data_IF_811793296939
#
_entry.id   IF_811793296939
#
_cell.length_a   1.000
_cell.length_b   1.000
_cell.length_c   1.000
_cell.angle_alpha   90.00
_cell.angle_beta   90.00
_cell.angle_gamma   90.00
#
_symmetry.space_group_name_H-M   'P 1'
#
loop_
_entity.id
_entity.type
_entity.pdbx_description
1 polymer ?
#
# COMPACT_ATOMS: atom_id res chain seq x y z
N UNK A 1 15.13 -59.82 -10.90
CA UNK A 1 15.57 -59.01 -11.91
C UNK A 1 14.19 -58.05 -12.08
N UNK A 2 14.23 -56.40 -11.10
CA UNK A 2 13.38 -55.69 -11.76
C UNK A 2 14.18 -54.05 -11.74
N UNK A 3 14.46 -54.26 -12.67
CA UNK A 3 15.18 -52.51 -13.21
C UNK A 3 14.32 -51.72 -12.83
N UNK A 4 14.22 -50.46 -11.71
CA UNK A 4 13.71 -49.14 -11.56
C UNK A 4 14.42 -48.21 -12.15
N UNK A 5 13.95 -48.17 -13.73
CA UNK A 5 14.82 -47.00 -14.09
C UNK A 5 14.54 -45.82 -13.50
N UNK A 6 15.44 -45.25 -12.69
CA UNK A 6 15.56 -43.67 -12.47
C UNK A 6 15.55 -42.64 -13.48
N UNK A 7 14.37 -42.04 -13.91
CA UNK A 7 14.63 -40.79 -14.75
C UNK A 7 14.66 -39.87 -14.04
N UNK A 8 15.98 -39.28 -13.91
CA UNK A 8 16.46 -38.08 -13.63
C UNK A 8 16.17 -36.99 -14.74
N UNK A 9 14.96 -36.64 -14.77
CA UNK A 9 14.58 -35.71 -15.80
C UNK A 9 15.36 -33.98 -14.97
N UNK A 10 16.41 -34.11 -14.86
CA UNK A 10 17.26 -32.47 -15.23
C UNK A 10 17.28 -31.97 -16.25
N UNK A 11 16.01 -31.58 -16.75
CA UNK A 11 15.93 -31.13 -18.52
C UNK A 11 16.36 -29.33 -17.83
N UNK A 12 17.52 -28.73 -17.77
CA UNK A 12 17.76 -27.57 -17.83
C UNK A 12 17.35 -26.92 -19.12
N UNK A 13 16.04 -26.16 -19.10
CA UNK A 13 15.30 -25.41 -20.01
C UNK A 13 16.42 -24.56 -21.12
N UNK A 14 17.47 -24.09 -20.39
CA UNK A 14 18.16 -23.02 -21.45
C UNK A 14 18.86 -24.44 -22.36
N UNK A 15 19.21 -25.71 -22.22
CA UNK A 15 19.83 -26.49 -23.21
C UNK A 15 19.69 -26.29 -23.95
N UNK A 16 21.04 -26.33 -25.01
CA UNK A 16 19.90 -25.87 -26.65
C UNK A 16 19.72 -24.46 -27.01
N UNK A 17 20.25 -24.14 -26.09
CA UNK A 17 19.59 -22.60 -26.43
C UNK A 17 21.22 -21.94 -26.66
N UNK A 18 21.24 -20.90 -27.41
CA UNK A 18 22.39 -19.45 -27.93
C UNK A 18 22.08 -18.37 -26.32
N UNK A 19 22.50 -18.73 -25.49
CA UNK A 19 22.22 -17.61 -24.65
C UNK A 19 23.16 -16.09 -24.79
N UNK A 20 23.92 -16.57 -25.55
CA UNK A 20 24.94 -15.33 -25.81
C UNK A 20 24.50 -14.54 -26.79
N UNK A 21 24.30 -15.31 -28.16
CA UNK A 21 22.90 -14.67 -29.07
C UNK A 21 21.52 -13.99 -28.83
N UNK A 22 21.16 -14.75 -27.95
CA UNK A 22 19.82 -13.98 -26.96
C UNK A 22 19.92 -12.81 -26.58
N UNK A 23 20.98 -13.18 -25.68
CA UNK A 23 21.69 -11.37 -24.58
C UNK A 23 21.99 -10.71 -25.71
N UNK A 24 22.55 -10.72 -26.86
CA UNK A 24 22.80 -9.81 -27.70
C UNK A 24 21.66 -9.15 -28.62
N UNK A 25 20.82 -9.95 -28.92
CA UNK A 25 19.45 -9.22 -29.23
C UNK A 25 18.57 -8.86 -28.64
N UNK A 26 18.87 -8.93 -26.95
CA UNK A 26 17.75 -8.30 -26.05
C UNK A 26 18.86 -6.91 -25.81
N UNK A 27 19.95 -6.76 -25.78
CA UNK A 27 20.23 -5.40 -25.83
C UNK A 27 20.68 -4.59 -26.97
N UNK A 28 20.96 -5.14 -28.44
CA UNK A 28 20.43 -4.44 -29.31
C UNK A 28 18.80 -3.60 -29.33
N UNK A 29 17.99 -4.70 -29.39
CA UNK A 29 16.49 -4.54 -28.95
C UNK A 29 16.18 -3.36 -28.00
N UNK A 30 16.93 -3.45 -26.73
CA UNK A 30 16.74 -2.09 -25.73
C UNK A 30 17.26 -1.31 -26.20
N UNK A 31 18.29 -0.73 -26.55
CA UNK A 31 19.73 -0.07 -27.37
C UNK A 31 18.70 0.52 -28.58
N UNK A 32 17.98 0.12 -28.84
CA UNK A 32 17.12 0.52 -30.04
C UNK A 32 15.77 1.65 -29.54
N UNK A 33 15.04 0.49 -28.45
CA UNK A 33 14.30 1.41 -27.98
C UNK A 33 14.62 2.36 -27.16
N UNK A 34 15.73 3.04 -25.99
CA UNK A 34 16.12 3.43 -25.75
C UNK A 34 16.56 4.72 -26.70
N UNK A 35 17.57 4.29 -28.16
CA UNK A 35 17.66 5.35 -29.19
C UNK A 35 16.03 6.15 -29.64
N UNK A 36 15.27 5.59 -29.73
CA UNK A 36 13.92 5.95 -30.28
C UNK A 36 13.44 6.51 -29.33
N UNK A 37 13.53 6.50 -28.13
CA UNK A 37 12.46 7.43 -26.99
C UNK A 37 13.64 8.49 -26.61
N UNK A 38 14.90 8.43 -26.63
CA UNK A 38 15.74 9.73 -26.80
C UNK A 38 15.00 10.83 -28.11
N UNK A 39 14.93 10.25 -29.63
CA UNK A 39 14.67 10.97 -29.98
C UNK A 39 13.66 11.73 -29.89
N UNK A 40 12.19 11.26 -29.46
CA UNK A 40 10.96 11.73 -28.98
C UNK A 40 10.89 12.69 -28.08
N UNK A 41 11.89 12.51 -27.02
CA UNK A 41 11.95 13.38 -26.07
C UNK A 41 12.34 15.20 -26.17
N UNK A 42 13.32 14.44 -27.41
CA UNK A 42 14.17 15.99 -28.50
C UNK A 42 13.62 16.44 -28.54
N UNK A 43 12.41 16.36 -29.29
CA UNK A 43 11.13 16.53 -30.36
C UNK A 43 10.21 17.31 -29.20
N UNK A 44 9.83 16.34 -28.38
CA UNK A 44 8.95 17.61 -27.24
C UNK A 44 10.09 18.51 -26.32
N UNK A 45 11.25 18.62 -26.04
CA UNK A 45 12.12 19.26 -25.28
C UNK A 45 12.13 20.96 -26.16
N UNK A 46 12.27 20.43 -27.75
CA UNK A 46 12.50 21.66 -28.52
C UNK A 46 10.76 22.49 -28.68
N UNK A 47 9.81 21.16 -28.37
CA UNK A 47 8.54 21.91 -28.53
C UNK A 47 7.64 22.43 -27.50
N UNK A 48 8.69 22.00 -26.18
CA UNK A 48 8.06 22.70 -24.51
C UNK A 48 8.74 24.12 -24.72
N UNK A 49 9.92 23.58 -25.29
CA UNK A 49 10.95 25.28 -25.42
C UNK A 49 10.47 26.40 -25.87
N UNK A 50 9.52 26.31 -27.09
CA UNK A 50 8.66 27.40 -27.46
C UNK A 50 7.84 28.04 -26.49
N UNK A 51 7.57 28.13 -24.56
CA UNK A 51 6.91 28.33 -23.68
C UNK A 51 5.05 28.44 -23.97
N UNK A 52 4.52 27.39 -25.33
CA UNK A 52 3.26 27.58 -25.50
C UNK A 52 2.88 26.70 -25.00
N UNK A 53 3.00 25.88 -23.80
CA UNK A 53 2.56 25.03 -22.63
C UNK A 53 2.74 25.29 -21.49
N UNK A 54 1.98 24.90 -20.82
CA UNK A 54 2.06 25.23 -18.88
C UNK A 54 3.20 24.76 -18.58
N UNK A 55 4.42 24.04 -18.78
CA UNK A 55 5.58 24.07 -18.58
C UNK A 55 6.48 23.63 -19.68
N UNK A 56 7.75 24.72 -19.64
CA UNK A 56 8.93 25.41 -20.91
C UNK A 56 9.59 23.34 -20.54
N UNK A 57 9.16 22.35 -20.41
CA UNK A 57 10.27 21.32 -19.82
C UNK A 57 9.26 19.89 -20.23
N UNK A 58 9.90 18.55 -20.79
CA UNK A 58 8.70 17.68 -20.99
C UNK A 58 8.50 17.55 -18.99
N UNK A 59 7.04 17.56 -18.87
CA UNK A 59 7.03 16.93 -17.75
C UNK A 59 6.86 15.30 -16.95
N UNK A 60 7.14 14.52 -18.16
CA UNK A 60 7.24 13.00 -17.66
C UNK A 60 8.74 12.59 -17.42
N UNK A 61 9.27 12.40 -16.35
CA UNK A 61 10.63 11.81 -16.61
C UNK A 61 10.82 10.49 -16.87
N UNK A 62 11.98 10.52 -17.41
CA UNK A 62 12.40 9.38 -17.73
C UNK A 62 13.05 8.59 -16.76
N UNK A 63 12.55 7.03 -16.32
CA UNK A 63 13.21 6.14 -15.44
C UNK A 63 13.27 4.96 -15.84
N UNK A 64 14.50 4.25 -15.69
CA UNK A 64 15.16 2.92 -16.32
C UNK A 64 14.70 1.95 -14.87
N UNK A 65 15.18 1.90 -14.00
CA UNK A 65 14.30 1.04 -12.77
C UNK A 65 13.24 1.66 -11.75
N UNK A 66 12.54 0.41 -10.93
CA UNK A 66 11.81 0.69 -9.81
C UNK A 66 12.58 2.26 -8.53
N UNK A 67 13.62 2.23 -9.01
CA UNK A 67 14.23 2.89 -7.68
C UNK A 67 14.28 4.89 -8.04
N UNK A 68 14.65 4.42 -9.53
CA UNK A 68 14.73 5.63 -10.50
C UNK A 68 13.09 6.35 -10.02
N UNK A 69 12.27 5.36 -10.54
CA UNK A 69 10.84 6.00 -10.89
C UNK A 69 10.26 6.05 -9.08
N UNK A 70 10.75 5.49 -8.46
CA UNK A 70 10.18 5.90 -7.10
C UNK A 70 10.79 7.54 -6.60
N UNK A 71 12.09 7.95 -6.73
CA UNK A 71 12.52 9.13 -6.46
C UNK A 71 11.94 10.15 -7.12
N UNK A 72 11.95 10.00 -8.76
CA UNK A 72 11.15 10.96 -9.05
C UNK A 72 9.64 11.01 -9.39
N UNK A 73 8.98 9.75 -8.96
CA UNK A 73 8.05 10.00 -8.66
C UNK A 73 7.30 10.98 -7.59
N UNK A 74 8.49 11.50 -6.76
CA UNK A 74 8.18 11.51 -5.09
C UNK A 74 9.79 12.63 -4.70
N UNK A 75 9.97 13.54 -6.24
CA UNK A 75 11.06 14.78 -6.52
C UNK A 75 10.12 16.11 -5.22
N UNK A 76 8.60 15.79 -5.19
CA UNK A 76 8.34 16.97 -4.72
C UNK A 76 8.95 17.35 -3.07
N UNK A 77 8.79 15.87 -2.70
CA UNK A 77 8.48 15.24 -1.22
C UNK A 77 9.80 15.16 -0.85
N UNK A 78 10.73 14.46 -1.83
CA UNK A 78 12.32 14.45 -1.53
C UNK A 78 13.44 15.66 -1.48
N UNK A 79 13.05 16.49 -2.52
CA UNK A 79 13.74 17.71 -2.68
C UNK A 79 14.83 17.00 -3.10
N UNK A 80 15.82 17.49 -2.29
CA UNK A 80 17.47 16.90 -2.71
C UNK A 80 18.12 15.76 -1.98
N UNK A 81 17.37 14.88 -1.63
CA UNK A 81 17.32 13.68 -0.77
C UNK A 81 17.24 12.59 -1.87
N UNK A 82 18.44 12.08 -1.92
CA UNK A 82 18.25 10.59 -2.85
C UNK A 82 17.95 9.25 -2.46
N UNK A 83 17.55 8.57 -3.03
CA UNK A 83 16.74 7.35 -2.47
C UNK A 83 16.95 6.33 -3.32
N UNK A 84 17.43 6.37 -4.47
CA UNK A 84 17.39 5.26 -5.70
C UNK A 84 18.36 4.42 -5.41
N UNK A 85 20.14 4.68 -5.49
CA UNK A 85 20.98 3.84 -4.99
C UNK A 85 20.86 3.47 -3.56
N UNK A 86 19.92 3.92 -2.64
CA UNK A 86 19.66 2.41 -1.34
C UNK A 86 18.77 2.04 -1.93
N UNK A 87 17.29 2.12 -2.29
CA UNK A 87 16.34 1.44 -2.64
C UNK A 87 16.91 0.25 -3.67
N UNK A 88 17.80 0.32 -4.60
CA UNK A 88 18.68 -1.02 -5.07
C UNK A 88 19.50 -1.42 -4.48
N UNK A 89 20.33 -1.10 -3.42
CA UNK A 89 21.02 -1.68 -2.26
C UNK A 89 20.39 -2.75 -1.62
N UNK A 90 19.48 -2.64 -1.45
CA UNK A 90 18.25 -2.59 -0.39
C UNK A 90 17.26 -4.07 -1.54
N UNK A 91 17.21 -3.86 -2.11
CA UNK A 91 16.45 -4.75 -3.08
C UNK A 91 16.66 -6.41 -3.40
N UNK A 92 18.58 -5.69 -3.45
CA UNK A 92 19.77 -6.37 -3.58
C UNK A 92 19.60 -7.86 -2.55
N UNK A 93 19.30 -7.13 -1.09
CA UNK A 93 19.39 -8.44 -0.15
C UNK A 93 17.65 -8.65 0.47
N UNK A 94 16.91 -8.07 -0.02
CA UNK A 94 15.57 -8.40 0.76
C UNK A 94 13.98 -8.36 -0.23
N UNK A 95 13.48 -8.89 -0.33
CA UNK A 95 11.98 -8.88 -1.20
C UNK A 95 11.52 -7.30 -1.01
N UNK A 96 11.04 -6.57 -2.06
CA UNK A 96 10.21 -5.52 -2.37
C UNK A 96 9.53 -5.06 -1.12
N UNK A 97 8.77 -6.23 -0.63
CA UNK A 97 7.45 -5.52 0.80
C UNK A 97 8.64 -5.31 1.80
N UNK A 98 9.56 -6.53 2.38
CA UNK A 98 10.79 -6.13 2.97
C UNK A 98 11.44 -4.42 2.98
N UNK A 99 11.65 -4.48 1.75
CA UNK A 99 12.69 -2.77 1.63
C UNK A 99 11.69 -1.70 1.77
N UNK A 100 11.08 -1.93 1.28
CA UNK A 100 9.52 -1.13 1.54
C UNK A 100 9.38 -0.72 2.39
N UNK A 101 9.39 -1.75 3.73
CA UNK A 101 9.13 -0.94 5.22
C UNK A 101 10.56 -0.50 5.60
N UNK A 102 11.73 -1.35 5.34
CA UNK A 102 12.81 -0.46 5.92
C UNK A 102 13.31 0.89 5.41
N UNK A 103 12.86 0.89 3.79
CA UNK A 103 13.74 2.25 3.48
C UNK A 103 12.55 3.19 4.03
N UNK A 104 11.47 3.22 4.37
CA UNK A 104 9.93 4.26 5.02
C UNK A 104 11.39 4.92 5.98
N UNK A 105 11.47 3.66 7.15
CA UNK A 105 12.09 3.87 8.22
C UNK A 105 13.31 4.69 8.34
N UNK A 106 14.37 4.31 7.13
CA UNK A 106 15.85 4.74 7.20
C UNK A 106 15.28 6.48 6.49
N UNK A 107 14.34 6.72 5.67
CA UNK A 107 14.16 8.07 5.02
C UNK A 107 13.60 8.52 5.75
N UNK A 108 12.60 8.30 6.64
CA UNK A 108 11.98 9.07 8.09
C UNK A 108 13.42 9.00 8.82
N UNK A 109 14.04 8.77 9.02
CA UNK A 109 15.30 9.07 10.00
C UNK A 109 15.90 9.66 9.55
N UNK A 110 16.49 9.57 8.15
CA UNK A 110 16.98 10.41 7.39
C UNK A 110 16.82 11.69 7.39
N UNK A 111 15.59 12.11 7.24
CA UNK A 111 14.73 13.40 7.13
C UNK A 111 14.91 13.92 8.34
N UNK A 112 14.87 13.34 9.88
CA UNK A 112 15.17 13.74 10.64
C UNK A 112 16.33 14.68 11.26
N UNK A 113 17.21 13.50 10.54
CA UNK A 113 18.89 13.71 10.90
C UNK A 113 19.08 14.61 10.35
N UNK A 114 18.56 15.19 8.97
CA UNK A 114 18.38 16.97 8.60
C UNK A 114 18.11 17.64 9.01
N UNK A 115 17.29 17.56 9.64
CA UNK A 115 16.52 18.67 10.72
C UNK A 115 14.78 18.99 10.33
N UNK A 116 14.76 18.08 9.42
CA UNK A 116 13.14 18.38 9.30
C UNK A 116 11.95 17.62 10.23
N UNK A 117 11.07 18.56 10.33
CA UNK A 117 9.68 18.30 11.63
C UNK A 117 9.61 16.43 11.13
N UNK A 118 8.91 16.45 12.76
CA UNK A 118 8.61 14.84 13.03
C UNK A 118 7.41 14.88 11.84
N UNK A 119 6.83 15.18 11.18
CA UNK A 119 5.69 15.61 10.51
C UNK A 119 5.60 14.97 8.87
N UNK A 120 6.38 15.88 8.14
CA UNK A 120 7.58 15.84 7.00
C UNK A 120 8.34 14.66 7.09
N UNK A 121 9.29 13.91 8.08
CA UNK A 121 9.68 13.15 8.05
C UNK A 121 8.91 11.84 7.97
N UNK A 122 7.63 11.78 8.59
CA UNK A 122 6.89 10.72 8.93
C UNK A 122 6.26 10.83 7.61
N UNK A 123 5.75 11.59 6.66
CA UNK A 123 4.89 11.74 5.19
C UNK A 123 5.50 11.42 4.42
N UNK A 124 6.78 11.81 4.24
CA UNK A 124 8.25 11.56 3.23
C UNK A 124 8.38 9.95 3.45
N UNK A 125 8.77 9.35 4.63
CA UNK A 125 8.87 8.18 4.63
C UNK A 125 8.10 6.82 4.69
N UNK A 126 6.38 7.62 4.63
CA UNK A 126 5.46 6.66 4.47
C UNK A 126 5.56 6.68 2.94
N UNK A 127 5.35 7.73 2.14
CA UNK A 127 5.40 7.82 0.67
C UNK A 127 6.42 7.30 -0.19
N UNK A 128 7.68 6.94 0.19
CA UNK A 128 8.63 6.05 0.07
C UNK A 128 8.29 4.95 -0.01
N UNK A 129 7.87 4.40 1.25
CA UNK A 129 7.49 2.83 1.27
C UNK A 129 6.41 2.60 0.22
N UNK A 130 5.19 3.47 0.39
CA UNK A 130 4.22 2.93 -0.32
C UNK A 130 4.24 2.87 -2.05
N UNK A 131 5.36 3.82 -2.25
CA UNK A 131 5.93 3.91 -3.53
C UNK A 131 6.69 2.60 -4.23
N UNK A 132 7.59 2.20 -3.51
CA UNK A 132 7.97 1.12 -3.87
C UNK A 132 7.34 0.08 -3.56
N UNK A 133 6.09 -0.54 -2.87
CA UNK A 133 5.25 -1.63 -3.01
C UNK A 133 3.80 -1.13 -3.97
N UNK A 134 4.16 -0.02 -4.50
CA UNK A 134 3.24 -0.24 -5.75
C UNK A 134 3.83 -0.30 -7.02
N UNK A 135 5.66 -0.27 -7.01
CA UNK A 135 6.18 -0.09 -7.80
C UNK A 135 6.37 1.27 -8.42
N UNK A 136 5.95 2.65 -8.10
CA UNK A 136 5.98 3.72 -8.49
C UNK A 136 5.20 4.01 -10.01
N UNK A 137 4.43 3.02 -9.75
CA UNK A 137 3.33 2.85 -11.40
C UNK A 137 2.02 3.49 -10.55
N UNK A 138 1.62 3.18 -9.55
CA UNK A 138 0.56 4.06 -9.52
C UNK A 138 0.55 5.22 -8.23
N UNK A 139 -0.59 5.87 -8.52
CA UNK A 139 -0.88 7.37 -7.86
C UNK A 139 -0.96 7.71 -6.64
N UNK A 140 -1.10 6.49 -5.89
CA UNK A 140 -1.38 6.10 -4.37
C UNK A 140 -0.46 6.96 -3.14
N UNK A 141 0.88 7.02 -3.64
CA UNK A 141 1.65 7.59 -2.81
C UNK A 141 1.69 9.14 -2.85
N UNK A 142 1.15 9.71 -3.77
CA UNK A 142 0.97 11.15 -4.38
C UNK A 142 -0.74 11.31 -3.69
N UNK A 143 -1.36 10.72 -4.35
CA UNK A 143 -2.79 10.75 -3.99
C UNK A 143 -3.91 10.03 -2.95
N UNK A 144 -3.03 8.72 -2.45
CA UNK A 144 -3.84 8.26 -1.90
C UNK A 144 -3.69 8.67 -0.39
N UNK A 145 -2.41 9.47 0.07
CA UNK A 145 -2.05 9.96 1.23
C UNK A 145 -2.28 11.55 1.52
N UNK A 146 -3.45 12.19 1.83
CA UNK A 146 -3.44 13.46 1.70
C UNK A 146 -2.39 14.00 2.21
N UNK A 147 -2.11 13.53 3.92
CA UNK A 147 -1.48 14.45 4.63
C UNK A 147 -1.11 13.05 6.28
N UNK A 148 0.04 13.46 6.82
CA UNK A 148 -0.10 13.30 7.92
C UNK A 148 0.03 14.17 8.78
N UNK A 149 -0.70 13.66 9.97
CA UNK A 149 -0.86 14.76 11.23
C UNK A 149 -0.43 13.92 12.50
N UNK A 150 0.39 14.89 13.17
CA UNK A 150 0.35 14.59 15.26
C UNK A 150 -0.33 15.18 15.68
N UNK A 151 -1.24 13.71 16.00
CA UNK A 151 -2.28 14.15 16.95
C UNK A 151 -2.08 14.39 18.52
N UNK A 152 -2.98 14.07 19.63
CA UNK A 152 -2.51 13.85 20.94
C UNK A 152 -3.96 12.62 21.56
N UNK A 153 -3.65 12.21 21.99
CA UNK A 153 -4.43 11.37 23.00
C UNK A 153 -5.36 11.92 24.24
N UNK A 154 -6.22 11.55 24.81
CA UNK A 154 -6.59 12.10 26.04
C UNK A 154 -6.05 12.33 27.26
N UNK A 155 -4.52 11.49 26.90
CA UNK A 155 -3.20 11.64 28.05
C UNK A 155 -2.30 12.73 27.72
N UNK A 156 -2.75 13.68 26.70
CA UNK A 156 -1.75 14.35 25.96
C UNK A 156 -1.02 13.81 25.51
N UNK A 157 -0.59 12.71 25.04
CA UNK A 157 0.47 12.12 24.50
C UNK A 157 0.34 12.13 23.15
N UNK A 158 1.33 12.25 22.11
CA UNK A 158 1.06 12.29 20.69
C UNK A 158 1.30 11.00 20.19
N UNK A 159 0.48 10.60 19.17
CA UNK A 159 0.19 9.80 17.71
C UNK A 159 0.01 10.05 16.52
N UNK A 160 0.50 9.56 15.50
CA UNK A 160 0.75 9.37 14.46
C UNK A 160 -1.41 9.38 13.59
N UNK A 161 -1.66 10.64 13.11
CA UNK A 161 -2.69 10.74 11.99
C UNK A 161 -2.72 10.39 10.71
N UNK A 162 -2.78 9.40 9.73
CA UNK A 162 -2.66 9.51 8.74
C UNK A 162 -3.54 9.72 7.86
N UNK A 163 -4.03 10.59 6.87
CA UNK A 163 -5.42 10.63 6.06
C UNK A 163 -5.17 10.08 4.69
N UNK A 164 -5.99 9.00 4.51
CA UNK A 164 -6.10 8.28 3.36
C UNK A 164 -7.06 9.27 2.58
N UNK A 165 -6.99 9.22 1.25
CA UNK A 165 -8.15 9.86 0.52
C UNK A 165 -8.88 8.47 -0.96
N UNK A 166 -9.37 9.23 -1.19
CA UNK A 166 -10.35 7.51 -2.02
C UNK A 166 -9.06 6.95 -3.31
N UNK A 167 -8.64 8.38 -3.70
CA UNK A 167 -7.42 7.69 -4.94
C UNK A 167 -6.40 6.67 -3.89
N UNK A 168 -6.23 5.94 -2.85
CA UNK A 168 -5.70 4.96 -2.17
C UNK A 168 -6.20 3.09 -2.78
N UNK A 169 -7.29 3.50 -3.40
CA UNK A 169 -8.00 2.61 -3.87
C UNK A 169 -7.62 1.48 -4.75
N UNK A 170 -6.73 2.52 -5.61
CA UNK A 170 -5.94 2.26 -6.74
C UNK A 170 -4.63 1.30 -6.02
N UNK A 171 -4.20 1.25 -4.83
CA UNK A 171 -3.39 0.87 -4.47
C UNK A 171 -2.95 -0.50 -4.23
N UNK A 172 -4.62 -1.16 -3.91
CA UNK A 172 -4.98 -2.15 -3.70
C UNK A 172 -5.05 -2.85 -1.83
N UNK A 173 -5.87 -3.39 -1.72
CA UNK A 173 -5.97 -4.06 0.11
C UNK A 173 -4.43 -4.04 0.14
N UNK A 174 -3.85 -4.78 -0.05
CA UNK A 174 -2.55 -5.17 0.33
C UNK A 174 -1.56 -3.61 0.84
N UNK A 175 -1.17 -2.92 -0.09
CA UNK A 175 -0.45 -1.83 -0.22
C UNK A 175 -1.56 -0.52 0.72
N UNK A 176 -2.79 -0.66 0.98
CA UNK A 176 -3.32 -0.03 1.92
C UNK A 176 -2.84 -1.22 3.38
N UNK A 177 -3.11 -1.87 3.55
CA UNK A 177 -2.90 -2.44 5.05
C UNK A 177 -1.02 -2.26 5.55
N UNK A 178 -0.67 -2.60 4.28
CA UNK A 178 1.13 -2.65 4.31
C UNK A 178 1.45 -0.43 4.59
N UNK A 179 0.82 -0.03 4.43
CA UNK A 179 0.88 1.89 4.49
C UNK A 179 0.30 1.58 5.69
N UNK A 180 -0.50 1.47 6.79
CA UNK A 180 -0.73 1.28 8.15
C UNK A 180 0.88 0.89 9.02
N UNK A 181 1.08 -0.24 8.52
CA UNK A 181 2.04 -0.72 9.21
C UNK A 181 3.21 -0.45 8.99
N UNK A 182 3.39 0.83 7.75
CA UNK A 182 4.78 1.28 7.47
C UNK A 182 5.01 2.36 8.32
N UNK A 183 3.60 3.11 8.59
CA UNK A 183 3.39 4.05 9.45
C UNK A 183 3.19 4.01 10.89
N UNK A 184 3.30 2.76 11.43
CA UNK A 184 3.58 2.17 12.65
C UNK A 184 4.90 1.67 12.86
N UNK A 185 5.51 1.41 12.07
CA UNK A 185 7.35 0.85 12.53
C UNK A 185 8.13 2.73 12.04
N UNK A 186 7.26 3.40 11.10
CA UNK A 186 7.91 4.88 11.37
C UNK A 186 7.75 5.23 12.59
N UNK A 187 6.68 5.08 13.43
CA UNK A 187 6.42 6.15 14.84
C UNK A 187 7.02 5.39 15.94
N UNK A 188 7.37 4.24 15.29
CA UNK A 188 8.46 3.54 16.72
C UNK A 188 9.44 3.58 16.56
N UNK A 189 10.02 4.27 15.36
CA UNK A 189 11.56 4.64 15.18
C UNK A 189 11.65 5.79 15.80
N UNK A 190 10.53 6.96 15.18
CA UNK A 190 10.86 8.15 15.87
C UNK A 190 10.43 8.42 16.67
N UNK A 191 9.91 7.46 18.01
CA UNK A 191 9.38 7.65 19.66
C UNK A 191 8.58 8.08 19.13
N UNK A 192 7.32 8.25 18.58
CA UNK A 192 6.07 8.92 18.71
C UNK A 192 5.18 7.61 19.18
N UNK A 193 4.28 8.11 20.20
CA UNK A 193 3.01 7.23 21.41
C UNK A 193 2.15 6.78 20.01
N UNK A 194 1.69 5.40 20.86
CA UNK A 194 0.43 4.71 19.76
C UNK A 194 -0.92 5.75 20.53
N UNK A 195 -1.79 5.56 19.35
CA UNK A 195 -2.59 5.69 19.41
C UNK A 195 -4.19 5.08 20.45
N UNK A 196 -4.56 6.00 20.64
CA UNK A 196 -5.16 5.57 22.03
C UNK A 196 -7.25 6.27 21.64
N UNK A 197 -7.97 5.25 20.77
CA UNK A 197 -9.25 5.70 20.63
C UNK A 197 -10.11 6.06 21.65
N UNK A 198 -11.11 7.05 21.61
CA UNK A 198 -12.16 7.41 22.62
C UNK A 198 -13.52 6.52 21.95
N UNK A 199 -14.39 6.11 22.60
CA UNK A 199 -15.65 5.06 22.42
C UNK A 199 -16.10 5.97 20.80
N UNK A 200 -16.20 7.76 21.19
CA UNK A 200 -16.61 8.11 20.16
C UNK A 200 -16.17 8.30 18.63
N UNK A 201 -14.81 7.86 18.78
CA UNK A 201 -13.87 8.22 17.42
C UNK A 201 -13.88 6.76 17.09
N UNK A 202 -14.44 5.18 17.98
CA UNK A 202 -14.86 3.95 17.56
C UNK A 202 -16.12 4.01 17.01
N UNK A 203 -17.04 4.60 17.49
CA UNK A 203 -18.66 4.15 17.11
C UNK A 203 -18.38 5.57 15.94
N UNK A 204 -18.23 6.64 15.57
CA UNK A 204 -17.91 6.99 14.41
C UNK A 204 -17.82 5.99 12.53
N UNK A 205 -16.59 5.46 13.12
CA UNK A 205 -16.08 4.42 12.45
C UNK A 205 -16.91 3.58 12.10
N UNK A 206 -17.95 2.74 12.82
CA UNK A 206 -19.21 1.90 12.65
C UNK A 206 -20.09 3.03 11.75
N UNK A 207 -20.55 4.29 12.32
CA UNK A 207 -21.85 5.10 11.67
C UNK A 207 -21.21 5.16 10.51
N UNK A 208 -19.89 5.44 10.21
CA UNK A 208 -19.37 5.73 8.70
C UNK A 208 -19.60 4.28 7.51
N UNK A 209 -19.33 2.86 8.37
CA UNK A 209 -19.61 1.73 7.55
C UNK A 209 -21.18 1.25 7.33
N UNK A 210 -21.83 1.86 8.34
CA UNK A 210 -23.29 1.46 8.01
C UNK A 210 -24.05 2.75 7.15
N UNK A 211 -23.59 3.83 7.22
CA UNK A 211 -23.96 4.93 6.34
C UNK A 211 -23.27 4.63 4.52
N UNK A 212 -21.94 4.25 4.44
CA UNK A 212 -21.51 3.84 3.44
C UNK A 212 -22.27 3.31 2.35
N UNK A 213 -22.03 3.81 0.95
CA UNK A 213 -23.09 3.12 0.13
C UNK A 213 -22.11 2.49 -1.23
N UNK A 214 -20.86 2.81 -1.03
CA UNK A 214 -19.89 2.50 -1.82
C UNK A 214 -19.69 1.35 -1.85
N UNK A 215 -19.52 0.07 -3.20
CA UNK A 215 -19.03 -0.97 -2.83
C UNK A 215 -17.96 -1.32 -2.12
N UNK A 216 -17.33 -2.36 -0.92
CA UNK A 216 -16.27 -2.83 -0.53
C UNK A 216 -16.35 -4.33 -0.98
N UNK A 217 -15.26 -4.79 -0.96
CA UNK A 217 -14.72 -6.37 -1.25
C UNK A 217 -14.98 -6.60 0.16
N UNK A 218 -15.19 -6.38 1.08
CA UNK A 218 -15.33 -6.43 2.37
C UNK A 218 -15.57 -5.63 3.25
N UNK A 219 -16.94 -5.84 4.17
CA UNK A 219 -17.72 -4.88 5.19
C UNK A 219 -17.76 -5.22 6.19
N UNK A 220 -16.36 -5.17 7.24
CA UNK A 220 -16.24 -5.75 8.32
C UNK A 220 -17.43 -5.68 9.31
N UNK A 221 -17.88 -6.04 10.33
CA UNK A 221 -19.22 -6.14 11.55
C UNK A 221 -18.36 -5.17 12.13
N UNK A 222 -19.67 -5.01 13.16
CA UNK A 222 -19.44 -3.54 14.30
C UNK A 222 -18.22 -3.95 15.27
N UNK A 223 -18.44 -5.03 15.68
CA UNK A 223 -17.26 -5.83 16.35
C UNK A 223 -15.81 -6.00 15.75
N UNK A 224 -15.90 -6.27 14.56
CA UNK A 224 -14.34 -5.96 13.78
C UNK A 224 -14.19 -4.56 13.91
N UNK A 225 -15.00 -3.58 13.73
CA UNK A 225 -14.33 -2.35 13.43
C UNK A 225 -13.78 -1.86 14.94
N UNK A 226 -14.60 -2.49 16.08
CA UNK A 226 -14.27 -1.82 17.58
C UNK A 226 -13.08 -2.71 17.47
N UNK A 227 -13.01 -4.11 17.67
CA UNK A 227 -11.48 -4.70 17.96
C UNK A 227 -10.35 -3.81 17.07
N UNK A 228 -10.12 -3.86 15.38
CA UNK A 228 -9.25 -3.36 14.66
C UNK A 228 -9.30 -1.79 15.36
N UNK A 229 -9.98 -1.08 15.05
CA UNK A 229 -10.07 0.42 15.56
C UNK A 229 -9.17 0.90 16.71
N UNK A 230 -9.41 -0.06 17.98
CA UNK A 230 -8.89 -0.13 18.82
C UNK A 230 -7.28 -0.53 19.31
N UNK A 231 -7.36 -1.70 18.54
CA UNK A 231 -5.87 -2.27 17.99
C UNK A 231 -4.94 -1.49 17.55
N UNK A 232 -5.42 -0.69 16.38
CA UNK A 232 -4.42 -0.15 15.76
C UNK A 232 -3.48 0.92 16.41
N UNK A 233 -2.11 0.73 16.17
CA UNK A 233 -1.50 1.91 16.90
C UNK A 233 -0.95 3.17 16.10
N UNK A 234 -2.26 3.31 14.68
CA UNK A 234 -1.94 4.75 14.03
C UNK A 234 -3.43 4.94 13.67
N UNK A 235 -3.92 6.12 13.88
CA UNK A 235 -5.38 6.43 13.48
C UNK A 235 -5.36 6.40 11.92
N UNK A 236 -6.14 5.74 11.69
CA UNK A 236 -6.33 5.28 10.27
C UNK A 236 -7.50 6.76 10.12
N UNK A 237 -7.12 7.64 9.27
CA UNK A 237 -8.13 8.78 9.35
C UNK A 237 -8.37 9.16 7.73
N UNK A 238 -8.94 10.20 7.83
CA UNK A 238 -9.28 10.60 5.99
C UNK A 238 -9.50 11.80 5.90
N UNK A 239 -9.60 12.26 4.58
CA UNK A 239 -10.74 13.55 3.90
C UNK A 239 -12.31 12.84 3.66
N UNK A 240 -13.53 13.71 3.64
CA UNK A 240 -14.80 13.40 3.50
C UNK A 240 -14.93 13.24 1.89
N UNK A 241 -15.07 11.99 1.52
CA UNK A 241 -15.19 11.74 -0.03
C UNK A 241 -16.48 11.70 -0.15
N UNK A 242 -17.55 11.29 0.92
CA UNK A 242 -19.02 11.52 0.36
C UNK A 242 -19.98 12.32 0.97
N UNK A 243 -21.28 12.54 0.24
CA UNK A 243 -21.82 13.85 0.66
C UNK A 243 -22.74 13.05 1.65
N UNK A 244 -22.96 12.33 2.30
CA UNK A 244 -23.45 11.99 3.59
C UNK A 244 -23.13 12.18 4.82
N UNK A 245 -23.63 12.68 5.76
CA UNK A 245 -23.26 13.12 7.32
C UNK A 245 -23.25 11.98 8.24
N UNK A 246 -22.69 12.02 9.01
CA UNK A 246 -23.17 10.76 10.13
C UNK A 246 -23.82 11.98 11.26
N UNK A 247 -25.24 11.11 11.79
CA UNK A 247 -26.20 11.81 11.88
C UNK A 247 -25.71 11.92 13.49
N UNK A 248 -25.40 10.64 14.18
CA UNK A 248 -24.83 10.31 15.43
C UNK A 248 -23.67 10.71 15.77
N UNK A 249 -22.29 10.88 15.38
CA UNK A 249 -21.20 10.92 15.80
C UNK A 249 -20.40 11.87 14.44
N UNK A 250 -21.18 12.52 14.46
CA UNK A 250 -20.88 13.74 13.00
C UNK A 250 -19.59 14.90 13.92
N UNK A 251 -19.71 15.31 15.00
CA UNK A 251 -18.49 15.99 15.57
C UNK A 251 -18.09 15.06 16.77
N UNK A 252 -16.92 14.79 16.35
CA UNK A 252 -15.48 13.84 16.78
C UNK A 252 -14.42 14.70 16.98
N UNK A 253 -13.56 14.30 18.41
CA UNK A 253 -12.29 14.63 18.31
C UNK A 253 -11.27 14.50 17.26
N UNK A 254 -10.32 14.78 16.48
CA UNK A 254 -9.03 14.56 16.11
C UNK A 254 -10.14 14.07 14.51
N UNK A 255 -11.29 14.30 14.17
CA UNK A 255 -11.88 13.84 12.50
C UNK A 255 -13.00 15.60 12.73
N UNK A 256 -12.09 15.87 11.30
CA UNK A 256 -12.74 17.48 10.72
C UNK A 256 -13.98 17.61 10.50
N UNK A 257 -14.65 16.53 10.15
CA UNK A 257 -15.36 17.04 8.96
C UNK A 257 -16.43 15.85 9.21
N UNK A 258 -18.05 16.41 9.57
CA UNK A 258 -19.42 14.91 9.36
C UNK A 258 -19.77 14.49 8.84
N UNK A 259 -18.83 14.16 7.54
CA UNK A 259 -19.21 14.07 6.13
C UNK A 259 -18.51 12.57 6.23
N UNK A 260 -18.84 11.27 5.48
CA UNK A 260 -18.47 9.87 5.45
C UNK A 260 -16.84 10.22 5.26
N UNK A 261 -16.13 9.41 5.39
CA UNK A 261 -14.63 9.21 4.93
C UNK A 261 -13.99 8.02 3.87
N UNK A 262 -14.56 7.95 2.89
CA UNK A 262 -14.18 6.64 2.16
C UNK A 262 -12.78 6.29 1.70
N UNK A 263 -11.67 6.99 2.39
CA UNK A 263 -10.58 6.63 2.20
C UNK A 263 -10.06 5.82 3.89
N UNK A 264 -11.12 6.02 4.71
CA UNK A 264 -10.64 5.59 5.98
C UNK A 264 -11.44 4.18 5.70
N UNK A 265 -12.69 4.14 5.23
CA UNK A 265 -13.61 2.56 5.10
C UNK A 265 -12.67 1.76 4.18
N UNK A 266 -12.07 2.29 3.22
CA UNK A 266 -10.98 1.27 1.71
C UNK A 266 -9.73 0.86 2.77
N UNK A 267 -9.63 1.57 3.76
CA UNK A 267 -8.36 1.00 4.38
C UNK A 267 -8.80 -0.23 5.41
N UNK A 268 -9.58 0.25 6.18
CA UNK A 268 -9.99 -0.79 7.61
C UNK A 268 -10.78 -2.11 6.61
N UNK A 269 -11.64 -2.03 6.03
CA UNK A 269 -12.92 -3.20 4.82
C UNK A 269 -11.57 -4.21 4.18
N UNK A 270 -10.94 -3.22 3.36
CA UNK A 270 -10.48 -3.83 1.92
C UNK A 270 -8.93 -4.25 2.30
N UNK A 271 -8.26 -3.67 3.28
CA UNK A 271 -7.16 -3.53 3.75
C UNK A 271 -6.85 -4.32 5.35
N UNK A 272 -6.92 -3.62 6.08
CA UNK A 272 -7.08 -4.25 7.40
C UNK A 272 -7.37 -5.88 7.77
N UNK A 273 -8.56 -5.21 7.61
CA UNK A 273 -9.56 -6.76 7.50
C UNK A 273 -9.21 -7.98 6.34
N UNK A 274 -9.72 -7.45 5.18
CA UNK A 274 -9.53 -8.20 4.34
C UNK A 274 -8.12 -9.17 3.88
N UNK A 275 -7.41 -8.13 4.45
CA UNK A 275 -5.85 -8.57 3.93
C UNK A 275 -5.05 -8.63 5.17
N UNK A 276 -5.54 -9.27 6.38
CA UNK A 276 -5.11 -9.99 7.82
C UNK A 276 -4.20 -11.17 7.49
N UNK A 277 -4.40 -11.95 6.86
CA UNK A 277 -3.52 -13.15 7.08
C UNK A 277 -2.08 -12.41 6.19
N UNK A 278 -2.42 -11.61 5.18
CA UNK A 278 -0.68 -11.22 4.68
C UNK A 278 0.00 -10.47 5.52
N UNK A 279 -0.70 -9.45 6.28
CA UNK A 279 -0.13 -8.37 7.51
C UNK A 279 0.21 -9.45 8.28
N UNK A 280 -0.57 -10.61 8.64
CA UNK A 280 0.33 -11.52 9.75
C UNK A 280 1.62 -12.05 9.10
N UNK A 281 1.92 -12.54 8.21
CA UNK A 281 3.13 -12.98 7.51
C UNK A 281 4.17 -12.29 7.58
N UNK A 282 3.71 -10.48 7.40
CA UNK A 282 4.81 -9.72 7.48
C UNK A 282 4.85 -9.24 9.49
N UNK A 283 3.78 -9.18 9.48
CA UNK A 283 4.52 -8.68 11.42
C UNK A 283 5.06 -9.96 11.86
N UNK A 284 4.99 -11.37 11.73
CA UNK A 284 6.27 -12.29 12.23
C UNK A 284 7.19 -12.55 11.51
N UNK A 285 7.13 -12.06 10.35
CA UNK A 285 8.60 -12.63 9.43
C UNK A 285 9.61 -11.38 10.28
N UNK A 286 9.32 -10.24 10.43
CA UNK A 286 9.74 -8.87 11.01
C UNK A 286 10.08 -9.02 12.47
N UNK A 287 9.06 -9.83 13.20
CA UNK A 287 9.02 -9.83 14.58
C UNK A 287 8.91 -8.33 15.23
N UNK A 288 7.33 -7.95 14.34
CA UNK A 288 6.62 -6.07 14.88
C UNK A 288 5.89 -6.75 16.17
N UNK A 289 6.30 -6.18 17.04
CA UNK A 289 5.48 -6.61 18.59
C UNK A 289 4.20 -5.39 18.33
N UNK A 290 3.05 -5.97 18.70
CA UNK A 290 1.57 -5.13 18.74
C UNK A 290 0.81 -5.35 18.15
N UNK A 291 1.08 -6.13 16.62
CA UNK A 291 0.41 -6.54 15.29
C UNK A 291 -0.38 -7.91 16.10
N UNK A 292 -0.28 -8.64 17.23
CA UNK A 292 -0.87 -9.90 17.64
C UNK A 292 -1.93 -9.63 17.25
N UNK A 293 -3.30 -8.85 17.56
CA UNK A 293 -4.58 -8.21 17.62
C UNK A 293 -4.99 -8.68 16.05
N UNK A 294 -3.99 -8.78 14.81
CA UNK A 294 -4.31 -9.30 13.70
C UNK A 294 -4.56 -10.61 13.53
N UNK A 295 -4.17 -11.71 14.46
CA UNK A 295 -4.07 -13.12 14.17
C UNK A 295 -5.31 -13.63 14.10
N UNK A 296 -6.09 -12.66 14.72
CA UNK A 296 -7.41 -12.70 15.48
C UNK A 296 -8.81 -12.92 13.60
N UNK A 297 -8.59 -11.60 13.23
CA UNK A 297 -8.76 -11.46 11.94
C UNK A 297 -8.34 -12.51 10.94
N UNK A 298 -7.07 -12.72 10.48
CA UNK A 298 -6.45 -14.15 9.67
C UNK A 298 -7.21 -15.42 9.99
N UNK A 299 -7.51 -15.55 11.36
CA UNK A 299 -7.88 -17.07 11.23
C UNK A 299 -9.14 -17.01 11.15
N UNK A 300 -10.42 -16.04 11.07
CA UNK A 300 -11.43 -16.17 10.92
C UNK A 300 -12.04 -16.38 9.53
N UNK A 301 -10.65 -16.13 8.37
CA UNK A 301 -11.20 -16.31 6.98
C UNK A 301 -10.97 -18.03 6.95
N UNK A 302 -10.65 -18.86 8.22
CA UNK A 302 -10.52 -19.87 8.02
C UNK A 302 -11.75 -20.58 8.81
N UNK A 303 -12.06 -20.27 9.37
CA UNK A 303 -13.35 -20.70 10.02
C UNK A 303 -14.86 -20.49 9.74
N UNK A 304 -15.15 -19.63 8.72
CA UNK A 304 -15.78 -20.04 7.47
C UNK A 304 -15.76 -21.27 6.60
N UNK A 305 -14.90 -21.65 6.13
CA UNK A 305 -14.73 -23.18 5.57
C UNK A 305 -14.79 -24.08 6.53
N UNK A 306 -15.13 -24.00 7.68
CA UNK A 306 -14.56 -25.35 8.98
C UNK A 306 -16.15 -25.54 9.48
N UNK A 307 -16.83 -24.55 9.67
CA UNK A 307 -18.11 -24.18 10.04
C UNK A 307 -19.25 -25.26 9.24
N UNK A 308 -19.17 -25.74 8.03
CA UNK A 308 -19.97 -26.62 7.23
C UNK A 308 -19.95 -27.69 8.35
N UNK A 309 -20.68 -27.64 8.84
CA UNK A 309 -20.89 -29.11 9.72
C UNK A 309 -21.02 -30.13 8.25
N UNK A 310 -20.22 -31.46 8.56
CA UNK A 310 -19.88 -32.39 8.26
C UNK A 310 -21.32 -32.65 7.00
N UNK A 311 -21.09 -32.55 5.97
CA UNK A 311 -22.03 -32.73 4.86
C UNK A 311 -20.95 -33.52 3.77
N UNK A 312 -21.40 -34.43 3.19
CA UNK A 312 -21.07 -34.98 2.38
C UNK A 312 -20.50 -34.35 0.84
N UNK A 313 -18.99 -33.57 1.53
CA UNK A 313 -18.03 -33.26 -0.06
C UNK A 313 -17.94 -33.79 -1.02
N UNK A 314 -19.02 -33.61 -1.80
CA UNK A 314 -19.17 -33.98 -3.55
C UNK A 314 -17.72 -33.85 -4.03
N UNK A 315 -17.43 -34.75 -4.71
CA UNK A 315 -15.77 -34.61 -5.75
C UNK A 315 -16.29 -33.77 -6.78
N UNK A 316 -17.30 -33.06 -6.90
CA UNK A 316 -17.50 -32.22 -7.69
C UNK A 316 -17.39 -30.43 -7.65
N UNK A 317 -16.46 -30.05 -8.90
CA UNK A 317 -16.35 -28.68 -8.33
C UNK A 317 -17.55 -27.92 -8.52
N UNK A 318 -17.79 -27.06 -7.15
CA UNK A 318 -19.14 -26.66 -7.44
C UNK A 318 -19.26 -25.30 -8.45
N UNK A 319 -19.89 -25.10 -9.40
CA UNK A 319 -19.62 -24.25 -10.48
C UNK A 319 -19.76 -22.22 -9.97
N UNK A 320 -18.63 -22.15 -10.09
CA UNK A 320 -18.49 -20.37 -10.02
C UNK A 320 -19.44 -19.92 -10.80
N UNK A 321 -21.11 -19.05 -9.73
CA UNK A 321 -22.14 -18.54 -10.50
C UNK A 321 -21.91 -17.07 -10.19
N UNK A 322 -21.04 -16.55 -10.03
CA UNK A 322 -20.58 -15.18 -9.33
C UNK A 322 -20.39 -13.83 -10.61
N UNK A 323 -20.28 -14.59 -12.04
CA UNK A 323 -20.15 -14.18 -12.96
C UNK A 323 -21.89 -13.89 -13.56
N UNK A 324 -22.64 -14.27 -13.13
CA UNK A 324 -23.65 -14.32 -13.93
C UNK A 324 -24.80 -13.31 -13.08
N UNK A 325 -24.34 -12.80 -11.85
CA UNK A 325 -24.75 -11.61 -10.91
C UNK A 325 -25.25 -10.19 -11.90
N UNK A 326 -24.25 -9.76 -12.71
CA UNK A 326 -23.51 -8.88 -13.46
C UNK A 326 -24.14 -8.90 -14.94
N UNK A 327 -25.53 -9.54 -15.35
CA UNK A 327 -25.66 -9.60 -16.64
C UNK A 327 -26.24 -8.49 -16.37
N UNK A 328 -25.49 -6.92 -17.50
CA UNK A 328 -26.06 -6.14 -18.08
C UNK A 328 -27.40 -6.27 -19.51
N UNK A 329 -28.45 -6.43 -19.71
CA UNK A 329 -29.17 -6.30 -20.73
C UNK A 329 -28.03 -5.68 -22.05
N UNK A 330 -28.05 -6.64 -23.21
CA UNK A 330 -27.37 -6.18 -23.74
C UNK A 330 -27.63 -4.63 -25.01
#
# INVERSE_FOLDING_TARGET
MSDTVNANFDLNPTDGLDISRLKNEMNSYQQWMDEKTDDAYRIAEIARGKNLDYKPFVEIPRAADLAGRTEKLLVEYLGEYEVADDIRKMLAKHDRETTSMLMAQSVARGFRDQGHDLVTAIDVGLRVGLAILTEAVLVAPLEGISEVRLLNNLDGSQFVSVHFAGPIRAAGGTAQALAVLIADMIRIELNVGRYQPTDPEVERVKEEFGLYRGNLQYRPTPEEIDEIVRACPVMINGESTERIECAGYGNVRNIDEARIRGGVLLVIGEGMCLKAPKIRKHTERMKISGWEFITKFAEKDKKDDDDEKVKFKSRLIEPITKFMNDIIAG
#
